data_IF_799495393287
#
_entry.id   IF_799495393287
#
_cell.length_a   1.000
_cell.length_b   1.000
_cell.length_c   1.000
_cell.angle_alpha   90.00
_cell.angle_beta   90.00
_cell.angle_gamma   90.00
#
_symmetry.space_group_name_H-M   'P 1'
#
loop_
_entity.id
_entity.type
_entity.pdbx_description
1 polymer ?
#
# COMPACT_ATOMS: atom_id res chain seq x y z
N UNK A 1 35.96 24.67 36.97
CA UNK A 1 36.08 24.13 35.57
C UNK A 1 35.45 23.26 35.23
N UNK A 2 34.05 23.25 34.68
CA UNK A 2 33.33 22.51 34.24
C UNK A 2 33.76 22.27 32.51
N UNK A 3 33.86 20.94 32.54
CA UNK A 3 34.71 20.66 30.90
C UNK A 3 33.01 20.14 30.57
N UNK A 4 32.50 21.05 29.91
CA UNK A 4 31.44 20.46 29.10
C UNK A 4 31.36 19.65 28.08
N UNK A 5 31.02 18.65 27.92
CA UNK A 5 31.63 18.51 26.38
C UNK A 5 30.30 18.89 25.21
N UNK A 6 30.66 19.30 24.21
CA UNK A 6 29.99 20.35 23.30
C UNK A 6 28.78 19.16 22.77
N UNK A 7 27.97 19.52 22.79
CA UNK A 7 26.73 18.56 22.19
C UNK A 7 27.39 18.01 21.09
N UNK A 8 26.79 16.86 20.27
CA UNK A 8 26.99 16.21 18.74
C UNK A 8 26.69 16.82 18.19
N UNK A 9 27.37 16.98 17.40
CA UNK A 9 27.14 17.88 15.60
C UNK A 9 25.68 17.35 15.15
N UNK A 10 24.84 18.08 15.17
CA UNK A 10 23.68 18.46 14.75
C UNK A 10 23.66 17.27 13.61
N UNK A 11 23.31 16.15 13.61
CA UNK A 11 23.01 14.92 12.54
C UNK A 11 21.99 15.42 11.08
N UNK A 12 22.90 15.84 10.19
CA UNK A 12 22.39 16.16 8.81
C UNK A 12 21.27 16.00 8.30
N UNK A 13 20.47 17.19 7.97
CA UNK A 13 19.40 17.32 8.23
C UNK A 13 18.15 16.25 7.38
N UNK A 14 18.60 15.30 6.81
CA UNK A 14 18.35 14.26 6.12
C UNK A 14 17.49 13.01 6.80
N UNK A 15 17.73 12.70 8.01
CA UNK A 15 16.64 12.24 9.06
C UNK A 15 15.34 12.69 9.16
N UNK A 16 14.31 11.84 8.87
CA UNK A 16 13.45 12.14 9.12
C UNK A 16 12.27 12.85 10.83
N UNK A 17 13.58 12.15 11.48
CA UNK A 17 12.91 12.54 13.14
C UNK A 17 13.50 14.22 13.28
N UNK A 18 14.32 14.59 12.70
CA UNK A 18 15.06 15.89 12.60
C UNK A 18 14.34 16.91 11.79
N UNK A 19 14.03 16.41 10.70
CA UNK A 19 13.29 17.71 10.00
C UNK A 19 11.35 17.49 9.06
N UNK A 20 10.77 18.35 9.83
CA UNK A 20 9.74 18.43 9.91
C UNK A 20 9.22 18.72 8.08
N UNK A 21 10.22 19.12 7.11
CA UNK A 21 9.35 19.39 5.68
C UNK A 21 9.41 17.80 5.51
N UNK A 22 10.83 17.30 5.51
CA UNK A 22 11.37 15.64 5.43
C UNK A 22 9.91 14.77 5.65
N UNK A 23 9.13 14.90 6.82
CA UNK A 23 8.19 14.24 7.35
C UNK A 23 6.49 14.32 6.72
N UNK A 24 6.65 15.62 6.20
CA UNK A 24 5.48 16.02 5.22
C UNK A 24 5.34 15.43 3.87
N UNK A 25 6.66 15.59 3.61
CA UNK A 25 6.82 15.56 1.91
C UNK A 25 6.89 14.17 1.76
N UNK A 26 7.78 12.79 2.45
CA UNK A 26 7.15 11.45 2.53
C UNK A 26 6.02 11.07 2.77
N UNK A 27 5.38 11.78 3.58
CA UNK A 27 3.58 11.50 3.91
C UNK A 27 3.12 11.94 2.83
N UNK A 28 3.24 12.70 1.96
CA UNK A 28 2.16 13.53 0.93
C UNK A 28 2.64 12.46 -0.36
N UNK A 29 3.92 12.16 -0.43
CA UNK A 29 4.39 11.22 -1.95
C UNK A 29 4.16 9.85 -1.29
N UNK A 30 4.13 9.53 -0.11
CA UNK A 30 3.28 8.07 0.37
C UNK A 30 1.80 8.01 -0.21
N UNK A 31 0.95 9.02 0.34
CA UNK A 31 -0.32 9.28 0.32
C UNK A 31 -0.59 9.20 -1.51
N UNK A 32 0.79 9.82 -2.26
CA UNK A 32 0.21 10.02 -3.71
C UNK A 32 -0.07 8.74 -4.38
N UNK A 33 1.21 8.01 -4.22
CA UNK A 33 1.70 6.98 -4.86
C UNK A 33 0.66 5.56 -4.30
N UNK A 34 -0.15 5.53 -3.06
CA UNK A 34 -0.75 4.95 -2.68
C UNK A 34 -2.66 5.00 -3.60
N UNK A 35 -2.66 6.40 -3.74
CA UNK A 35 -4.07 6.92 -4.40
C UNK A 35 -3.77 6.26 -5.85
N UNK A 36 -2.87 5.85 -6.84
CA UNK A 36 -2.82 5.96 -7.76
C UNK A 36 -3.26 4.15 -8.09
N UNK A 37 -2.57 3.20 -6.76
CA UNK A 37 -3.39 1.89 -7.58
C UNK A 37 -5.00 2.35 -6.98
N UNK A 38 -4.98 2.74 -5.73
CA UNK A 38 -6.99 3.00 -5.24
C UNK A 38 -7.38 3.37 -6.62
N UNK A 39 -7.43 4.40 -7.17
CA UNK A 39 -8.20 5.04 -8.24
C UNK A 39 -8.21 3.88 -9.69
N UNK A 40 -6.73 3.42 -9.64
CA UNK A 40 -7.12 2.22 -10.69
C UNK A 40 -8.23 1.45 -10.42
N UNK A 41 -8.38 0.58 -9.63
CA UNK A 41 -8.64 -0.47 -8.79
C UNK A 41 -10.04 -0.26 -8.40
N UNK A 42 -11.20 1.06 -7.65
CA UNK A 42 -12.02 1.53 -7.67
C UNK A 42 -12.81 2.33 -8.34
N UNK A 43 -11.72 2.86 -9.48
CA UNK A 43 -12.37 3.72 -10.42
C UNK A 43 -12.49 3.33 -11.47
N UNK A 44 -11.38 3.54 -12.33
CA UNK A 44 -10.99 3.44 -13.62
C UNK A 44 -11.30 1.97 -14.35
N UNK A 45 -11.30 1.05 -13.43
CA UNK A 45 -11.24 -0.36 -13.37
C UNK A 45 -12.99 -0.92 -13.55
N UNK A 46 -13.75 -0.03 -12.35
CA UNK A 46 -14.98 -0.27 -12.80
C UNK A 46 -16.04 0.06 -13.84
N UNK A 47 -15.31 1.45 -14.52
CA UNK A 47 -15.88 2.39 -15.33
C UNK A 47 -15.27 1.30 -16.75
N UNK A 48 -14.21 1.52 -16.39
CA UNK A 48 -13.58 0.15 -18.11
C UNK A 48 -14.36 -1.10 -17.97
N UNK A 49 -14.91 -1.85 -17.27
CA UNK A 49 -15.35 -2.64 -17.32
C UNK A 49 -16.89 -3.03 -17.50
N UNK A 50 -17.47 -1.83 -17.15
CA UNK A 50 -18.98 -1.56 -17.39
C UNK A 50 -18.68 -0.85 -19.06
N UNK A 51 -17.69 -0.51 -19.20
CA UNK A 51 -17.64 -0.01 -21.20
C UNK A 51 -18.15 -1.51 -22.23
N UNK A 52 -17.17 -2.51 -21.18
CA UNK A 52 -16.59 -4.17 -21.67
C UNK A 52 -17.97 -4.73 -22.00
N UNK A 53 -19.30 -3.96 -21.35
CA UNK A 53 -20.69 -4.67 -21.10
C UNK A 53 -20.61 -5.65 -20.11
N UNK A 54 -19.55 -5.95 -19.25
CA UNK A 54 -19.87 -6.98 -17.88
C UNK A 54 -20.57 -6.22 -16.76
N UNK A 55 -21.24 -7.54 -16.40
CA UNK A 55 -22.74 -7.05 -15.61
C UNK A 55 -22.14 -6.34 -14.58
N UNK A 56 -23.20 -5.13 -14.11
CA UNK A 56 -23.34 -4.57 -12.69
C UNK A 56 -22.93 -5.50 -11.44
N UNK A 57 -24.00 -6.62 -11.51
CA UNK A 57 -23.51 -7.43 -10.44
C UNK A 57 -22.32 -7.87 -10.30
N UNK A 58 -21.38 -8.28 -11.31
CA UNK A 58 -20.18 -8.88 -11.31
C UNK A 58 -18.91 -7.59 -10.98
N UNK A 59 -19.32 -6.32 -11.62
CA UNK A 59 -18.50 -5.30 -10.85
C UNK A 59 -18.78 -4.85 -9.33
N UNK A 60 -20.17 -5.26 -8.80
CA UNK A 60 -20.14 -5.29 -7.65
C UNK A 60 -19.65 -6.02 -6.65
N UNK A 61 -19.52 -7.19 -7.17
CA UNK A 61 -18.75 -8.48 -6.31
C UNK A 61 -17.37 -8.32 -6.78
N UNK A 62 -16.75 -7.67 -7.73
CA UNK A 62 -15.37 -7.49 -7.85
C UNK A 62 -14.87 -6.13 -7.11
N UNK A 63 -15.67 -5.09 -6.79
CA UNK A 63 -15.57 -4.12 -5.60
C UNK A 63 -15.62 -4.54 -4.21
N UNK A 64 -16.58 -5.51 -3.70
CA UNK A 64 -16.75 -6.17 -2.72
C UNK A 64 -15.72 -6.96 -1.98
N UNK A 65 -15.08 -7.71 -2.91
CA UNK A 65 -14.01 -8.89 -2.57
C UNK A 65 -12.83 -8.01 -2.53
N UNK A 66 -12.43 -7.21 -3.20
CA UNK A 66 -11.23 -6.75 -3.26
C UNK A 66 -11.36 -5.27 -1.75
N UNK A 67 -12.22 -4.96 -1.55
CA UNK A 67 -12.47 -4.36 -0.28
C UNK A 67 -12.25 -4.71 1.10
N UNK A 68 -12.10 -6.74 1.14
CA UNK A 68 -12.31 -7.10 2.38
C UNK A 68 -11.29 -7.03 3.35
N UNK A 69 -9.94 -6.74 2.49
CA UNK A 69 -8.69 -6.51 2.81
C UNK A 69 -8.81 -5.40 4.44
N UNK A 70 -9.59 -4.72 3.72
CA UNK A 70 -9.50 -2.94 4.38
C UNK A 70 -10.53 -3.46 5.87
N UNK A 71 -11.05 -4.08 5.53
CA UNK A 71 -12.44 -4.90 6.95
C UNK A 71 -11.62 -5.34 7.92
N UNK A 72 -10.63 -6.93 7.26
CA UNK A 72 -9.15 -7.01 8.21
C UNK A 72 -8.10 -5.84 8.61
N UNK A 73 -8.24 -4.74 8.66
CA UNK A 73 -6.87 -4.39 8.44
C UNK A 73 -7.22 -3.93 10.25
N UNK A 74 -8.14 -4.00 11.27
CA UNK A 74 -8.05 -3.99 12.49
C UNK A 74 -7.27 -4.90 13.58
N UNK A 75 -7.33 -6.16 12.54
CA UNK A 75 -6.42 -7.13 12.64
C UNK A 75 -5.28 -7.32 12.34
N UNK A 76 -4.63 -6.87 11.39
CA UNK A 76 -3.52 -6.50 10.75
C UNK A 76 -2.46 -5.98 11.86
N UNK A 77 -2.91 -4.72 12.43
CA UNK A 77 -2.59 -4.02 12.93
C UNK A 77 -1.55 -4.48 14.61
N UNK A 78 -2.07 -5.16 15.44
CA UNK A 78 -2.08 -6.12 16.45
C UNK A 78 -0.85 -6.77 16.20
N UNK A 79 -0.96 -7.60 14.82
CA UNK A 79 -0.24 -8.92 14.53
C UNK A 79 0.79 -8.30 14.08
N UNK A 80 1.08 -7.19 12.89
CA UNK A 80 2.37 -6.22 13.13
C UNK A 80 3.01 -5.89 14.25
N UNK A 81 2.16 -5.31 15.42
CA UNK A 81 2.71 -5.35 16.20
C UNK A 81 3.97 -6.28 17.46
N UNK A 82 2.95 -8.01 17.20
CA UNK A 82 3.52 -8.88 17.72
C UNK A 82 4.91 -9.56 17.38
N UNK A 83 4.78 -9.36 15.76
CA UNK A 83 6.18 -9.93 15.17
C UNK A 83 7.46 -9.15 14.95
N UNK A 84 8.27 -9.15 15.78
CA UNK A 84 9.68 -8.52 15.37
C UNK A 84 10.20 -9.30 14.83
N UNK A 85 10.47 -9.04 13.12
CA UNK A 85 11.26 -10.22 12.27
C UNK A 85 12.88 -9.51 11.88
N UNK A 86 13.35 -8.42 12.46
CA UNK A 86 14.59 -7.75 11.77
C UNK A 86 14.87 -6.78 12.38
N UNK A 87 16.16 -6.66 12.70
CA UNK A 87 16.78 -5.35 13.68
C UNK A 87 16.54 -4.02 13.09
N UNK A 88 15.55 -3.76 11.53
CA UNK A 88 15.40 -2.66 11.36
C UNK A 88 14.07 -1.97 12.31
N UNK A 89 13.26 -2.15 13.10
CA UNK A 89 11.91 -2.44 13.96
C UNK A 89 11.05 -3.13 13.44
N UNK A 90 9.61 -2.59 13.86
CA UNK A 90 8.61 -3.44 13.96
C UNK A 90 7.98 -3.04 12.73
N UNK A 91 7.75 -2.23 12.02
CA UNK A 91 7.46 -1.92 11.10
C UNK A 91 7.83 -1.73 9.82
N UNK A 92 9.16 -1.39 9.65
CA UNK A 92 9.75 -0.94 8.48
C UNK A 92 9.73 -2.55 7.75
N UNK A 93 9.98 -4.28 7.71
CA UNK A 93 9.82 -5.00 6.95
C UNK A 93 8.73 -5.29 6.22
N UNK A 94 7.43 -4.57 7.21
CA UNK A 94 6.82 -5.04 6.64
C UNK A 94 5.50 -4.42 5.87
N UNK A 95 6.75 -3.01 5.62
CA UNK A 95 6.18 -1.62 4.83
C UNK A 95 6.71 -2.10 3.54
N UNK A 96 8.06 -2.37 3.55
CA UNK A 96 8.87 -2.89 2.47
C UNK A 96 8.24 -3.87 1.25
N UNK A 97 7.95 -5.35 2.12
CA UNK A 97 7.36 -6.32 2.12
C UNK A 97 5.89 -5.71 1.06
N UNK A 98 5.01 -5.20 1.77
CA UNK A 98 4.12 -4.84 1.16
C UNK A 98 4.00 -4.00 0.12
N UNK A 99 4.96 -2.77 -0.12
CA UNK A 99 5.41 -2.27 -1.37
C UNK A 99 5.97 -2.98 -2.22
N UNK A 100 6.89 -3.92 -2.46
CA UNK A 100 7.28 -4.91 -3.27
C UNK A 100 5.67 -5.76 -3.82
N UNK A 101 5.46 -6.17 -2.46
CA UNK A 101 4.50 -6.96 -2.94
C UNK A 101 3.29 -6.14 -4.28
N UNK A 102 2.74 -5.03 -3.71
CA UNK A 102 2.05 -4.29 -4.68
C UNK A 102 2.61 -3.75 -5.85
N UNK A 103 3.96 -3.71 -6.04
CA UNK A 103 4.68 -3.56 -7.45
C UNK A 103 4.44 -4.71 -8.47
N UNK A 104 4.82 -6.00 -7.74
CA UNK A 104 4.41 -7.38 -8.62
C UNK A 104 2.98 -7.36 -8.81
N UNK A 105 2.09 -7.52 -7.91
CA UNK A 105 0.63 -7.81 -8.11
C UNK A 105 -0.12 -6.68 -9.46
N UNK A 106 0.42 -5.08 -9.10
CA UNK A 106 0.03 -4.05 -10.64
C UNK A 106 1.10 -4.45 -11.63
N UNK A 107 2.34 -4.51 -11.97
CA UNK A 107 2.76 -5.50 -12.93
C UNK A 107 2.60 -6.71 -13.19
N UNK A 108 1.61 -7.47 -12.50
CA UNK A 108 0.56 -8.81 -12.54
C UNK A 108 -0.27 -8.49 -13.78
N UNK A 109 -1.35 -7.51 -13.03
CA UNK A 109 -2.53 -6.75 -13.57
C UNK A 109 -2.06 -5.96 -14.84
N UNK A 110 -0.97 -5.69 -15.18
CA UNK A 110 -0.49 -5.04 -16.71
C UNK A 110 -0.53 -5.39 -17.30
N UNK A 111 -0.02 -7.05 -16.87
CA UNK A 111 0.17 -8.48 -17.81
C UNK A 111 -0.97 -9.49 -18.20
N UNK A 112 -1.97 -9.11 -17.76
CA UNK A 112 -3.50 -10.12 -18.16
C UNK A 112 -3.85 -9.48 -19.93
N UNK A 113 -3.76 -10.43 -20.61
CA UNK A 113 -4.32 -10.29 -22.11
C UNK A 113 -6.26 -9.66 -22.10
N UNK A 114 -6.47 -10.64 -21.54
CA UNK A 114 -8.01 -10.66 -21.16
C UNK A 114 -8.79 -10.31 -19.65
N UNK A 115 -8.22 -9.08 -19.59
CA UNK A 115 -9.09 -8.85 -17.84
C UNK A 115 -11.13 -9.16 -17.70
N UNK A 116 -11.41 -9.48 -18.77
CA UNK A 116 -12.67 -9.62 -18.50
C UNK A 116 -13.23 -11.57 -19.10
N UNK A 117 -12.51 -11.59 -19.96
CA UNK A 117 -12.51 -13.26 -19.50
C UNK A 117 -11.99 -13.76 -18.46
N UNK A 118 -11.08 -12.72 -17.50
CA UNK A 118 -10.36 -13.31 -16.03
C UNK A 118 -10.89 -12.90 -15.46
N UNK A 119 -12.27 -12.02 -15.11
CA UNK A 119 -12.34 -11.34 -14.04
C UNK A 119 -12.43 -12.08 -12.39
N UNK A 120 -12.06 -13.22 -12.38
CA UNK A 120 -11.94 -13.98 -11.25
C UNK A 120 -10.26 -13.83 -10.68
N UNK A 121 -9.55 -13.81 -12.20
CA UNK A 121 -8.10 -13.28 -11.62
C UNK A 121 -7.73 -11.70 -11.74
N UNK A 122 -8.20 -11.49 -12.27
CA UNK A 122 -8.21 -9.80 -11.87
C UNK A 122 -8.64 -9.53 -10.54
N UNK A 123 -9.84 -10.18 -10.21
CA UNK A 123 -10.82 -9.99 -8.97
C UNK A 123 -9.13 -10.30 -7.52
N UNK A 124 -8.71 -11.54 -7.92
CA UNK A 124 -7.51 -12.08 -7.22
C UNK A 124 -6.21 -11.08 -6.96
N UNK A 125 -6.21 -10.74 -7.98
CA UNK A 125 -4.99 -9.55 -8.29
C UNK A 125 -5.43 -8.15 -7.16
N UNK A 126 -6.96 -8.13 -7.56
CA UNK A 126 -6.96 -6.60 -7.12
C UNK A 126 -7.08 -6.70 -5.46
N UNK A 127 -7.29 -7.50 -5.23
CA UNK A 127 -7.28 -8.34 -3.80
C UNK A 127 -6.21 -8.16 -2.90
N UNK A 128 -5.05 -8.65 -4.03
CA UNK A 128 -3.87 -8.66 -3.34
C UNK A 128 -2.97 -7.39 -3.39
N UNK A 129 -3.47 -6.31 -4.28
CA UNK A 129 -3.01 -5.12 -4.27
C UNK A 129 -3.63 -4.25 -2.87
N UNK A 130 -5.04 -4.40 -2.62
CA UNK A 130 -5.72 -3.99 -1.71
C UNK A 130 -4.75 -4.76 -0.09
N UNK A 131 -4.54 -6.10 -0.50
CA UNK A 131 -3.99 -6.79 0.92
C UNK A 131 -2.90 -5.47 1.62
N UNK A 132 -1.98 -5.62 0.55
CA UNK A 132 -0.58 -4.83 0.24
C UNK A 132 -0.92 -3.12 1.00
N UNK A 133 -1.83 -2.38 0.07
CA UNK A 133 -2.00 -1.24 0.74
C UNK A 133 -2.45 -0.97 1.74
N UNK A 134 -3.66 -2.04 2.01
CA UNK A 134 -3.99 -2.07 3.73
C UNK A 134 -3.03 -2.16 5.04
N UNK A 135 -2.01 -3.08 4.28
CA UNK A 135 -0.41 -3.56 5.15
C UNK A 135 0.55 -2.19 5.46
N UNK A 136 0.61 -1.64 4.72
CA UNK A 136 1.26 -0.02 4.36
C UNK A 136 1.17 1.08 5.21
N UNK A 137 -0.40 1.01 5.34
CA UNK A 137 -1.29 2.22 5.78
C UNK A 137 -1.64 1.97 7.18
#
# INVERSE_FOLDING_TARGET
>A
MSNATPPPAAASGWFLSTSPRLRYATGAMSYFAQGIPMGLLHIALPAWLATKGVAATEIAAFLGIIMLPWAFKLLVGPLMDHFEFLPMGKRRPWVLGAQFGMVVSLLALGLLDDPVAQIGLLTAIGFLINAFTATQD
#
